data_IF_212867791618
#
_entry.id   IF_212867791618
#
_cell.length_a   1.000
_cell.length_b   1.000
_cell.length_c   1.000
_cell.angle_alpha   90.00
_cell.angle_beta   90.00
_cell.angle_gamma   90.00
#
_symmetry.space_group_name_H-M   'P 1'
#
loop_
_entity.id
_entity.type
_entity.pdbx_description
1 polymer ?
#
# COMPACT_ATOMS: atom_id res chain seq x y z
N UNK A 1 -18.62 12.78 8.64
CA UNK A 1 -17.59 13.71 7.74
C UNK A 1 -18.37 14.68 7.57
N UNK A 2 -17.91 16.12 8.07
CA UNK A 2 -18.27 16.85 7.60
C UNK A 2 -17.64 17.51 6.60
N UNK A 3 -18.19 17.41 4.89
CA UNK A 3 -17.92 18.48 4.17
C UNK A 3 -18.08 19.77 4.05
N UNK A 4 -17.55 20.19 4.58
CA UNK A 4 -17.50 21.78 4.29
C UNK A 4 -17.11 22.21 2.78
N UNK A 5 -18.36 22.32 2.15
CA UNK A 5 -18.05 22.64 0.33
C UNK A 5 -17.42 23.98 0.08
N UNK A 6 -16.38 24.08 -0.23
CA UNK A 6 -15.70 25.14 -0.65
C UNK A 6 -16.48 26.11 -1.07
N UNK A 7 -16.94 27.24 -0.68
CA UNK A 7 -18.28 28.57 -1.24
C UNK A 7 -17.17 28.78 -2.68
N UNK A 8 -16.31 29.08 -2.85
CA UNK A 8 -15.47 29.52 -4.15
C UNK A 8 -14.85 28.87 -5.06
N UNK A 9 -16.02 29.23 -6.11
CA UNK A 9 -15.62 28.17 -7.23
C UNK A 9 -14.69 28.80 -8.26
N UNK A 10 -14.11 30.05 -7.92
CA UNK A 10 -13.30 30.83 -8.91
C UNK A 10 -11.55 29.74 -8.33
N UNK A 11 -11.44 29.07 -7.33
CA UNK A 11 -9.59 28.68 -6.82
C UNK A 11 -10.29 26.86 -6.73
N UNK A 12 -10.56 26.79 -7.87
CA UNK A 12 -10.71 25.08 -8.08
C UNK A 12 -8.77 24.76 -8.32
N UNK A 13 -9.11 24.13 -6.86
CA UNK A 13 -7.55 23.17 -7.05
C UNK A 13 -8.54 22.16 -6.65
N UNK A 14 -7.13 21.11 -7.33
CA UNK A 14 -7.35 19.11 -7.08
C UNK A 14 -7.42 18.97 -5.53
N UNK A 15 -7.23 17.95 -5.05
CA UNK A 15 -6.84 17.29 -4.05
C UNK A 15 -6.45 15.76 -4.00
N UNK A 16 -5.82 15.44 -3.23
CA UNK A 16 -5.32 13.89 -2.59
C UNK A 16 -6.40 12.81 -1.84
N UNK A 17 -6.74 12.12 -1.78
CA UNK A 17 -7.08 10.81 -1.29
C UNK A 17 -6.10 10.09 -1.25
N UNK A 18 -5.79 9.43 -0.04
CA UNK A 18 -4.89 8.14 0.06
C UNK A 18 -6.06 7.14 0.94
N UNK A 19 -6.19 6.13 0.14
CA UNK A 19 -6.91 4.50 0.78
C UNK A 19 -5.75 3.81 1.36
N UNK A 20 -5.34 3.89 2.26
CA UNK A 20 -4.37 3.01 3.12
C UNK A 20 -4.89 1.56 4.16
N UNK A 21 -4.02 0.70 4.66
CA UNK A 21 -4.31 -0.86 5.28
C UNK A 21 -3.43 -1.65 4.80
N UNK A 22 -3.55 -2.64 5.74
CA UNK A 22 -2.98 -4.47 5.31
C UNK A 22 -3.14 -4.37 4.02
N UNK A 23 -2.43 -5.75 4.19
CA UNK A 23 -3.13 -6.35 2.80
C UNK A 23 -4.70 -7.05 3.24
N UNK A 24 -4.99 -7.49 2.18
CA UNK A 24 -6.52 -8.44 2.09
C UNK A 24 -7.55 -7.03 2.69
N UNK A 25 -7.26 -5.71 3.01
CA UNK A 25 -8.45 -5.01 3.55
C UNK A 25 -9.29 -4.45 2.29
N UNK A 26 -9.13 -4.43 0.86
CA UNK A 26 -9.41 -3.93 -0.70
C UNK A 26 -9.45 -2.55 -0.39
N UNK A 27 -8.22 -2.21 -0.67
CA UNK A 27 -7.19 -0.96 -1.09
C UNK A 27 -7.47 -0.87 -2.43
N UNK A 28 -7.22 -1.51 -3.67
CA UNK A 28 -7.26 -1.48 -4.84
C UNK A 28 -8.53 -1.62 -5.67
N UNK A 29 -10.01 -2.30 -4.56
CA UNK A 29 -11.26 -2.40 -4.82
C UNK A 29 -11.77 -1.33 -4.26
N UNK A 30 -11.10 -0.15 -3.43
CA UNK A 30 -11.58 0.78 -3.19
C UNK A 30 -10.95 2.35 -4.25
N UNK A 31 -9.67 1.77 -4.20
CA UNK A 31 -9.38 2.73 -5.59
C UNK A 31 -10.16 2.37 -6.92
N UNK A 32 -10.48 1.32 -7.54
CA UNK A 32 -11.27 1.54 -8.53
C UNK A 32 -12.48 1.55 -8.67
N UNK A 33 -13.34 1.57 -7.39
CA UNK A 33 -14.53 1.92 -6.99
C UNK A 33 -14.98 3.39 -7.21
N UNK A 34 -13.62 4.28 -6.73
CA UNK A 34 -14.00 5.70 -6.48
C UNK A 34 -13.45 6.10 -8.35
N UNK A 35 -12.36 5.47 -8.95
CA UNK A 35 -12.39 5.22 -10.56
C UNK A 35 -13.28 5.62 -11.57
N UNK A 36 -14.20 4.31 -10.68
CA UNK A 36 -15.56 4.24 -11.80
C UNK A 36 -16.15 5.25 -11.88
N UNK A 37 -16.53 5.20 -10.47
CA UNK A 37 -17.86 6.48 -10.41
C UNK A 37 -17.28 8.24 -11.03
N UNK A 38 -15.97 8.04 -11.24
CA UNK A 38 -15.31 9.51 -11.96
C UNK A 38 -15.33 8.61 -13.60
N UNK A 39 -15.24 7.79 -13.98
CA UNK A 39 -15.46 7.23 -15.62
C UNK A 39 -17.42 7.86 -15.37
N UNK A 40 -17.91 7.54 -14.76
CA UNK A 40 -19.55 7.44 -14.83
C UNK A 40 -20.16 8.90 -14.83
N UNK A 41 -19.21 9.69 -14.49
CA UNK A 41 -19.56 10.88 -14.42
C UNK A 41 -18.80 11.57 -15.72
N UNK A 42 -18.17 10.80 -17.00
CA UNK A 42 -17.29 11.08 -17.76
C UNK A 42 -15.80 12.04 -17.13
N UNK A 43 -15.76 11.72 -16.75
CA UNK A 43 -14.09 12.29 -15.98
C UNK A 43 -13.23 11.21 -16.92
N UNK A 44 -11.86 11.99 -17.46
CA UNK A 44 -10.72 11.74 -17.71
C UNK A 44 -9.93 11.08 -16.62
N UNK A 45 -9.65 9.74 -17.00
CA UNK A 45 -9.23 8.35 -15.56
C UNK A 45 -7.98 8.04 -16.09
N UNK A 46 -6.76 7.94 -15.71
CA UNK A 46 -5.68 7.53 -15.63
C UNK A 46 -5.51 6.47 -14.31
N UNK A 47 -4.53 5.47 -14.60
CA UNK A 47 -4.11 4.30 -12.99
C UNK A 47 -3.25 4.34 -13.41
N UNK A 48 -1.91 4.80 -12.26
CA UNK A 48 -0.41 4.30 -12.41
C UNK A 48 -0.13 3.11 -11.65
N UNK A 49 0.87 2.47 -11.64
CA UNK A 49 1.44 1.22 -10.89
C UNK A 49 2.97 1.35 -10.90
N UNK A 50 3.42 1.06 -9.85
CA UNK A 50 4.84 1.05 -9.83
C UNK A 50 5.55 -0.70 -10.69
N UNK A 51 6.39 -0.31 -11.49
CA UNK A 51 6.89 -1.25 -12.36
C UNK A 51 7.68 -2.65 -11.53
N UNK A 52 7.56 -2.80 -10.45
CA UNK A 52 8.62 -3.31 -9.83
C UNK A 52 7.08 -4.52 -9.31
N UNK A 53 6.01 -3.94 -9.22
CA UNK A 53 4.85 -4.60 -8.55
C UNK A 53 4.39 -5.75 -10.18
N UNK A 54 4.73 -6.59 -10.33
CA UNK A 54 4.38 -7.79 -11.40
C UNK A 54 3.72 -9.02 -11.00
N UNK A 55 3.04 -8.97 -9.37
CA UNK A 55 2.16 -10.00 -8.79
C UNK A 55 0.91 -10.33 -9.79
N UNK A 56 0.28 -9.11 -10.76
CA UNK A 56 -0.73 -9.25 -11.36
C UNK A 56 0.18 -8.97 -13.20
N UNK A 57 0.17 -9.47 -14.04
CA UNK A 57 0.73 -9.59 -15.31
C UNK A 57 -0.17 -8.81 -16.01
N UNK A 58 0.72 -8.38 -17.01
CA UNK A 58 0.89 -6.96 -17.88
C UNK A 58 -1.12 -6.63 -17.94
N UNK A 59 -1.10 -5.40 -17.48
CA UNK A 59 -2.12 -3.87 -17.72
C UNK A 59 -3.70 -4.46 -17.08
N UNK A 60 -3.77 -5.49 -16.27
CA UNK A 60 -4.82 -5.94 -15.83
C UNK A 60 -4.98 -5.70 -14.58
N UNK A 61 -5.65 -4.30 -13.27
CA UNK A 61 -5.73 -4.49 -12.24
C UNK A 61 -6.85 -5.01 -11.90
N UNK A 62 -6.80 -6.16 -11.33
CA UNK A 62 -8.21 -7.67 -11.42
C UNK A 62 -9.41 -6.48 -10.84
N UNK A 63 -10.49 -7.24 -11.48
CA UNK A 63 -11.66 -7.71 -10.92
C UNK A 63 -12.24 -8.64 -11.81
N UNK A 64 -13.04 -9.81 -11.47
CA UNK A 64 -13.34 -10.96 -12.43
C UNK A 64 -14.77 -10.79 -13.32
N UNK A 65 -14.78 -9.46 -13.45
CA UNK A 65 -16.45 -9.09 -14.52
C UNK A 65 -16.07 -8.12 -15.29
N UNK A 66 -15.84 -8.47 -16.81
CA UNK A 66 -15.95 -7.06 -17.46
C UNK A 66 -15.56 -5.62 -17.45
N UNK A 67 -15.45 -5.03 -16.44
CA UNK A 67 -14.97 -3.78 -15.98
C UNK A 67 -13.66 -3.55 -15.59
N UNK A 68 -12.79 -3.64 -16.57
CA UNK A 68 -11.41 -3.05 -16.25
C UNK A 68 -10.78 -1.69 -16.62
N UNK A 69 -10.08 -1.39 -15.80
CA UNK A 69 -9.60 -0.37 -15.64
C UNK A 69 -7.84 -0.30 -16.08
N UNK A 70 -7.47 -0.56 -17.15
CA UNK A 70 -5.83 -0.55 -17.62
C UNK A 70 -4.66 0.82 -16.26
N UNK A 71 -3.76 0.16 -15.94
CA UNK A 71 -2.94 0.78 -15.49
C UNK A 71 -1.64 0.63 -16.35
N UNK A 72 -1.04 1.94 -16.24
CA UNK A 72 0.15 2.21 -16.75
C UNK A 72 1.20 1.78 -16.02
N UNK A 73 2.30 0.72 -15.82
CA UNK A 73 3.07 0.28 -15.26
C UNK A 73 4.41 1.95 -15.33
N UNK A 74 5.27 2.30 -14.30
CA UNK A 74 5.69 3.34 -14.57
C UNK A 74 7.48 2.89 -13.62
N UNK A 75 8.62 3.16 -13.84
CA UNK A 75 9.51 2.86 -13.16
C UNK A 75 9.61 3.87 -12.15
N UNK A 76 9.55 5.30 -12.32
CA UNK A 76 9.53 6.13 -11.65
C UNK A 76 8.63 7.26 -11.51
N UNK A 77 8.23 7.76 -10.16
CA UNK A 77 7.11 8.80 -9.59
C UNK A 77 6.96 9.47 -10.67
N UNK A 78 8.39 10.39 -11.25
CA UNK A 78 8.03 11.88 -12.14
C UNK A 78 7.65 11.38 -13.47
N UNK A 79 7.73 10.21 -13.86
CA UNK A 79 7.03 9.75 -15.42
C UNK A 79 5.53 10.13 -15.23
N UNK A 80 5.00 10.45 -14.14
CA UNK A 80 2.98 10.35 -14.06
C UNK A 80 3.26 11.52 -14.41
N UNK A 81 4.22 12.60 -13.96
CA UNK A 81 3.70 13.90 -14.40
C UNK A 81 3.86 14.04 -16.01
N UNK A 82 4.54 13.08 -16.94
CA UNK A 82 4.55 13.50 -18.37
C UNK A 82 3.47 12.69 -18.92
N UNK A 83 2.82 11.77 -18.30
CA UNK A 83 1.49 10.83 -18.71
C UNK A 83 0.67 11.18 -18.42
N UNK A 84 0.50 11.83 -17.26
CA UNK A 84 -0.78 12.43 -16.67
C UNK A 84 -1.62 13.66 -17.47
N UNK A 85 -1.15 13.98 -18.76
CA UNK A 85 -1.83 15.01 -19.80
C UNK A 85 -3.40 14.72 -19.87
N UNK A 86 -3.93 15.55 -19.54
CA UNK A 86 -5.31 16.07 -20.53
C UNK A 86 -6.06 14.84 -19.66
N UNK A 87 -5.83 15.01 -17.98
CA UNK A 87 -6.71 13.67 -17.12
C UNK A 87 -7.63 14.87 -16.12
N UNK A 88 -8.85 14.00 -15.41
CA UNK A 88 -9.26 14.96 -14.59
C UNK A 88 -9.17 13.94 -12.92
N UNK A 89 -8.36 12.88 -13.40
CA UNK A 89 -8.26 12.21 -11.84
C UNK A 89 -7.17 11.18 -12.14
N UNK A 90 -6.23 10.93 -11.31
CA UNK A 90 -5.41 10.42 -11.22
C UNK A 90 -5.33 9.11 -10.42
N UNK A 91 -5.23 7.74 -10.73
CA UNK A 91 -4.85 6.74 -9.55
C UNK A 91 -3.74 6.47 -9.41
N UNK A 92 -3.05 6.32 -8.18
CA UNK A 92 -2.17 5.65 -8.08
C UNK A 92 -2.04 4.39 -6.85
N UNK A 93 -1.70 2.61 -7.69
CA UNK A 93 -2.07 1.65 -6.78
C UNK A 93 -0.76 1.45 -6.37
N UNK A 94 -0.65 0.69 -5.11
CA UNK A 94 0.60 -0.08 -4.68
C UNK A 94 1.59 0.99 -4.37
N UNK A 95 0.99 2.39 -3.74
CA UNK A 95 2.27 3.55 -4.09
C UNK A 95 3.34 3.68 -2.84
N UNK A 96 3.55 2.09 -1.66
CA UNK A 96 4.61 2.07 -0.66
C UNK A 96 5.64 1.62 -1.38
N UNK A 97 5.92 1.19 -2.79
CA UNK A 97 6.87 0.79 -3.58
C UNK A 97 7.69 1.94 -4.64
N UNK A 98 6.81 2.81 -4.77
CA UNK A 98 7.46 4.32 -5.75
C UNK A 98 8.64 4.64 -4.62
N UNK A 99 9.65 5.75 -5.27
CA UNK A 99 10.22 6.45 -4.58
C UNK A 99 9.66 7.95 -3.41
N UNK A 100 10.21 8.40 -2.57
CA UNK A 100 9.81 9.46 -2.03
C UNK A 100 8.99 10.97 -2.76
N UNK A 101 9.79 10.82 -3.88
CA UNK A 101 9.08 11.78 -5.27
C UNK A 101 7.89 11.89 -5.50
N UNK A 102 7.27 10.89 -5.53
CA UNK A 102 5.45 10.90 -5.47
C UNK A 102 4.93 10.96 -4.56
N UNK A 103 5.23 12.06 -3.50
CA UNK A 103 5.12 12.63 -2.43
C UNK A 103 4.58 14.05 -3.42
N UNK A 104 5.53 14.71 -4.11
CA UNK A 104 5.87 15.96 -4.49
C UNK A 104 4.47 16.07 -5.70
N UNK A 105 5.09 14.73 -6.70
CA UNK A 105 4.13 14.36 -7.77
C UNK A 105 2.43 14.39 -7.75
N UNK A 106 2.45 14.14 -6.41
CA UNK A 106 1.17 14.08 -5.95
C UNK A 106 0.44 15.72 -5.73
N UNK A 107 1.22 16.26 -4.98
CA UNK A 107 0.77 17.46 -4.79
C UNK A 107 0.81 18.72 -5.72
N UNK A 108 1.73 18.34 -6.80
CA UNK A 108 1.83 18.76 -8.34
C UNK A 108 0.90 18.74 -9.32
N UNK A 109 0.42 17.73 -9.62
CA UNK A 109 -1.21 17.03 -9.84
C UNK A 109 -2.20 17.79 -9.01
N UNK A 110 -2.14 17.75 -8.04
CA UNK A 110 -3.26 18.13 -7.07
C UNK A 110 -3.55 19.72 -7.11
N UNK A 111 -1.98 20.59 -7.26
CA UNK A 111 -2.47 21.87 -7.64
C UNK A 111 -2.52 22.53 -9.14
N UNK A 112 -2.76 21.62 -9.88
CA UNK A 112 -2.71 21.59 -11.20
C UNK A 112 -4.20 21.53 -11.30
N UNK A 113 -5.12 21.49 -10.82
CA UNK A 113 -6.36 20.96 -10.23
C UNK A 113 -7.07 19.47 -10.83
N UNK A 114 -6.28 18.55 -10.48
CA UNK A 114 -6.09 17.36 -10.87
C UNK A 114 -6.57 16.73 -9.31
N UNK A 115 -7.84 15.64 -9.55
CA UNK A 115 -8.25 14.40 -8.36
C UNK A 115 -7.07 13.72 -8.43
N UNK A 116 -6.25 13.69 -7.44
CA UNK A 116 -5.10 12.21 -6.88
C UNK A 116 -6.23 11.51 -5.79
N UNK A 117 -5.90 9.82 -6.38
CA UNK A 117 -6.48 9.11 -5.11
C UNK A 117 -5.17 8.02 -5.42
N UNK A 118 -4.75 8.00 -3.97
CA UNK A 118 -3.65 6.86 -3.94
C UNK A 118 -3.79 5.95 -3.28
N UNK A 119 -2.99 4.73 -3.39
CA UNK A 119 -3.47 3.64 -2.87
C UNK A 119 -2.37 3.03 -2.33
N UNK A 120 -2.28 2.27 -1.08
CA UNK A 120 -1.16 1.51 -0.44
C UNK A 120 -0.85 0.98 0.51
N UNK A 121 0.03 -0.07 1.18
CA UNK A 121 -0.15 -0.38 2.60
C UNK A 121 0.82 1.17 3.22
N UNK A 122 0.38 0.65 4.48
CA UNK A 122 0.41 2.20 5.58
C UNK A 122 1.81 1.45 6.15
N UNK A 123 1.66 0.00 6.53
CA UNK A 123 2.96 -0.50 7.39
C UNK A 123 3.40 -1.96 6.26
N UNK A 124 5.03 -2.30 6.90
CA UNK A 124 5.24 -3.02 6.21
C UNK A 124 5.33 -4.38 7.40
N UNK A 125 5.69 -5.65 6.94
CA UNK A 125 5.03 -6.50 7.58
C UNK A 125 5.66 -6.44 9.21
N UNK A 126 7.01 -5.96 9.58
CA UNK A 126 7.54 -5.61 10.68
C UNK A 126 6.39 -5.03 11.55
N UNK A 127 5.44 -4.14 10.81
CA UNK A 127 4.74 -2.80 11.51
C UNK A 127 5.09 -1.90 11.51
N UNK A 128 6.32 -1.88 10.51
CA UNK A 128 6.90 -0.14 10.45
C UNK A 128 6.12 0.95 9.51
N UNK A 129 6.05 1.82 9.35
CA UNK A 129 5.69 2.57 8.45
C UNK A 129 6.37 2.64 6.99
N UNK A 130 5.46 2.41 5.95
CA UNK A 130 5.95 2.00 4.81
C UNK A 130 6.44 2.68 3.51
N UNK A 131 7.84 3.33 2.96
CA UNK A 131 7.85 3.66 1.69
C UNK A 131 7.51 5.16 2.05
N UNK A 132 6.83 6.19 1.08
CA UNK A 132 6.55 7.32 1.12
C UNK A 132 4.83 7.45 1.70
N UNK A 133 4.27 6.08 2.20
CA UNK A 133 3.15 6.29 2.74
C UNK A 133 2.91 6.94 4.04
N UNK A 134 3.75 7.55 4.86
CA UNK A 134 3.47 8.37 5.91
C UNK A 134 3.21 10.02 5.44
N UNK A 135 4.23 10.27 4.79
CA UNK A 135 4.72 11.70 4.04
C UNK A 135 2.70 11.37 3.25
N UNK A 136 2.39 11.33 2.11
CA UNK A 136 1.31 10.74 1.77
C UNK A 136 0.29 11.07 2.22
N UNK A 137 -0.10 10.74 3.37
CA UNK A 137 -1.26 10.78 4.64
C UNK A 137 -1.23 11.75 5.11
N UNK A 138 -0.07 12.41 5.65
CA UNK A 138 -0.03 13.43 6.09
C UNK A 138 -0.29 15.22 5.34
N UNK A 139 0.08 14.64 3.98
CA UNK A 139 -0.12 15.99 2.82
C UNK A 139 -1.79 15.98 2.49
N UNK A 140 -2.36 14.66 2.16
CA UNK A 140 -3.66 14.59 1.74
C UNK A 140 -5.57 15.08 2.49
N UNK A 141 -5.73 15.94 1.83
CA UNK A 141 -6.72 16.61 2.02
C UNK A 141 -8.00 14.69 2.56
N UNK A 142 -7.99 14.20 2.51
CA UNK A 142 -8.62 12.62 2.97
C UNK A 142 -7.84 11.33 2.86
N UNK A 143 -7.81 10.92 3.96
CA UNK A 143 -7.00 9.56 4.67
C UNK A 143 -8.75 8.60 4.49
N UNK A 144 -8.29 7.78 3.90
CA UNK A 144 -9.37 6.49 4.35
C UNK A 144 -8.10 5.41 4.79
N UNK A 145 -8.66 4.56 6.06
CA UNK A 145 -7.86 3.81 6.45
C UNK A 145 -9.08 2.66 6.20
N UNK A 146 -8.49 1.71 5.70
CA UNK A 146 -9.56 0.48 5.39
C UNK A 146 -8.81 -0.79 5.98
N UNK A 147 -9.71 -1.90 6.85
CA UNK A 147 -9.08 -2.37 7.66
C UNK A 147 -9.92 -4.58 7.15
N UNK A 148 -8.69 -5.01 7.02
CA UNK A 148 -8.97 -6.50 6.50
C UNK A 148 -10.01 -7.16 8.17
N UNK A 149 -10.03 -8.55 7.73
CA UNK A 149 -10.41 -9.18 9.04
C UNK A 149 -9.39 -10.39 9.08
N UNK A 150 -9.00 -10.18 10.55
CA UNK A 150 -8.01 -10.94 11.28
C UNK A 150 -8.37 -12.38 11.35
N UNK A 151 -7.35 -13.54 10.41
CA UNK A 151 -7.82 -14.85 10.52
C UNK A 151 -7.74 -15.43 11.38
N UNK A 152 -7.02 -14.71 12.98
CA UNK A 152 -6.71 -15.58 13.90
C UNK A 152 -7.96 -15.23 15.00
N UNK A 153 -8.54 -14.06 14.69
CA UNK A 153 -9.46 -13.66 16.10
C UNK A 153 -10.58 -12.95 14.91
N UNK A 154 -10.91 -12.93 14.03
CA UNK A 154 -12.22 -12.68 13.59
C UNK A 154 -12.28 -10.92 13.62
N UNK A 155 -11.25 -10.60 14.51
CA UNK A 155 -11.51 -8.89 14.98
C UNK A 155 -10.59 -7.97 13.71
N UNK A 156 -10.82 -6.94 13.83
CA UNK A 156 -10.37 -6.10 12.23
C UNK A 156 -9.19 -6.13 12.76
N UNK A 157 -8.61 -6.36 11.22
CA UNK A 157 -7.00 -6.39 11.35
C UNK A 157 -5.90 -4.64 10.82
N UNK A 158 -4.98 -4.84 10.99
CA UNK A 158 -4.83 -3.82 10.68
C UNK A 158 -2.80 -3.96 10.42
N UNK A 159 -2.70 -5.32 10.22
CA UNK A 159 -1.09 -5.73 10.20
C UNK A 159 -1.46 -6.87 9.08
N UNK A 160 -0.26 -6.72 7.95
CA UNK A 160 0.08 -7.38 7.24
C UNK A 160 1.46 -8.65 7.86
N UNK A 161 1.30 -9.35 8.57
CA UNK A 161 2.13 -10.76 8.80
C UNK A 161 2.67 -11.87 8.12
N UNK A 162 3.99 -11.94 7.96
CA UNK A 162 4.35 -12.70 7.05
C UNK A 162 5.01 -14.11 7.70
N UNK A 163 4.37 -15.30 6.70
CA UNK A 163 4.49 -16.35 7.70
C UNK A 163 5.65 -16.92 7.17
N UNK A 164 6.72 -16.44 6.64
CA UNK A 164 8.02 -17.10 5.84
C UNK A 164 9.03 -15.90 6.50
N UNK A 165 10.21 -16.77 6.89
CA UNK A 165 11.39 -16.26 7.66
C UNK A 165 12.26 -15.28 6.43
N UNK A 166 12.52 -15.32 5.58
CA UNK A 166 12.98 -14.70 4.97
C UNK A 166 12.94 -13.06 5.10
N UNK A 167 14.04 -12.30 5.37
CA UNK A 167 13.72 -10.80 6.16
C UNK A 167 13.96 -9.83 4.66
N UNK A 168 13.21 -10.42 3.72
CA UNK A 168 13.66 -9.14 2.30
C UNK A 168 12.13 -8.10 2.35
N UNK A 169 12.22 -6.83 2.43
CA UNK A 169 11.32 -5.97 2.44
C UNK A 169 10.78 -6.20 1.77
N UNK A 170 10.96 -6.76 0.41
CA UNK A 170 10.06 -6.43 -0.66
C UNK A 170 9.99 -8.12 -1.33
N UNK A 171 8.87 -8.96 -0.77
CA UNK A 171 8.34 -10.46 -1.16
C UNK A 171 6.81 -10.03 -1.51
N UNK A 172 6.95 -10.03 -3.15
CA UNK A 172 5.75 -10.14 -3.75
C UNK A 172 5.05 -11.37 -3.78
N UNK A 173 4.57 -11.59 -2.68
CA UNK A 173 3.56 -13.00 -2.30
C UNK A 173 2.20 -12.32 -2.25
N UNK A 174 1.37 -13.24 -2.10
CA UNK A 174 -0.10 -13.47 -1.84
C UNK A 174 -0.52 -13.99 -0.69
N UNK A 175 -1.17 -15.03 -0.65
CA UNK A 175 -2.04 -15.56 0.62
C UNK A 175 -1.45 -16.90 1.30
N UNK A 176 0.13 -16.95 0.40
CA UNK A 176 0.29 -18.45 1.08
C UNK A 176 1.43 -17.63 1.99
N UNK A 177 2.00 -16.62 1.99
CA UNK A 177 2.66 -15.92 2.38
C UNK A 177 2.33 -14.60 3.94
N UNK A 178 1.48 -14.03 3.57
CA UNK A 178 1.04 -13.18 4.17
C UNK A 178 -0.59 -13.30 4.68
N UNK A 179 -0.77 -13.10 6.32
CA UNK A 179 -2.36 -12.93 6.51
C UNK A 179 -2.30 -11.49 7.41
N UNK A 180 -3.67 -11.25 7.23
CA UNK A 180 -4.04 -9.80 7.92
C UNK A 180 -4.27 -10.22 9.42
N UNK A 181 -3.45 -9.57 10.45
CA UNK A 181 -3.97 -9.70 12.04
C UNK A 181 -4.22 -8.69 12.47
N UNK A 182 -5.06 -8.83 13.67
CA UNK A 182 -5.34 -7.60 14.59
C UNK A 182 -4.08 -7.28 15.57
N UNK A 183 -4.36 -6.47 16.22
CA UNK A 183 -2.90 -6.05 16.96
C UNK A 183 -2.69 -6.95 17.37
N UNK A 184 -3.15 -7.39 18.91
CA UNK A 184 -2.97 -8.23 19.79
C UNK A 184 -2.61 -9.68 19.18
N UNK A 185 -3.33 -9.80 18.16
CA UNK A 185 -2.49 -11.39 17.02
C UNK A 185 -1.38 -11.35 16.65
N UNK A 186 -1.11 -10.10 16.05
CA UNK A 186 0.27 -9.49 15.27
C UNK A 186 1.40 -9.67 16.29
N UNK A 187 1.01 -8.88 17.71
CA UNK A 187 1.95 -8.43 18.37
C UNK A 187 2.46 -10.04 19.28
N UNK A 188 1.31 -11.08 19.71
CA UNK A 188 1.76 -12.39 19.99
C UNK A 188 2.80 -13.09 19.10
N UNK A 189 2.20 -12.91 17.60
CA UNK A 189 2.81 -13.84 16.78
C UNK A 189 4.42 -13.36 16.47
N UNK A 190 5.04 -11.75 16.91
CA UNK A 190 6.32 -11.43 16.53
C UNK A 190 6.63 -11.65 17.70
N UNK A 191 6.33 -11.79 18.85
CA UNK A 191 6.82 -12.03 20.36
C UNK A 191 7.24 -13.68 20.55
N UNK A 192 6.33 -14.09 20.03
CA UNK A 192 6.89 -15.84 19.28
C UNK A 192 7.80 -16.41 18.42
N UNK A 193 7.76 -15.39 17.46
CA UNK A 193 9.45 -15.36 16.82
C UNK A 193 10.36 -14.79 17.02
N UNK A 194 10.56 -14.06 17.88
CA UNK A 194 11.72 -13.52 18.63
C UNK A 194 12.21 -14.40 19.55
N UNK A 195 10.85 -14.96 20.57
CA UNK A 195 11.67 -16.12 21.40
C UNK A 195 12.44 -17.51 20.58
N UNK A 196 11.69 -17.59 19.90
CA UNK A 196 12.19 -18.85 19.12
C UNK A 196 13.72 -18.41 17.81
N UNK A 197 14.31 -17.07 17.82
CA UNK A 197 15.35 -16.22 17.37
C UNK A 197 16.15 -17.18 18.00
N UNK A 198 15.80 -16.17 19.19
CA UNK A 198 16.44 -16.24 20.52
C UNK A 198 17.46 -17.76 21.25
N UNK A 199 16.08 -18.22 21.05
CA UNK A 199 16.18 -20.03 21.45
C UNK A 199 16.83 -20.58 20.20
N UNK A 200 16.80 -20.32 18.74
CA UNK A 200 18.19 -20.98 18.06
C UNK A 200 19.17 -20.50 17.88
N UNK A 201 19.36 -19.29 18.36
CA UNK A 201 20.78 -18.46 18.58
C UNK A 201 21.90 -19.09 19.90
N UNK A 202 21.08 -19.06 20.71
CA UNK A 202 21.85 -19.97 22.24
C UNK A 202 21.93 -21.53 21.88
N UNK A 203 21.27 -21.93 20.93
CA UNK A 203 21.46 -23.55 20.56
C UNK A 203 23.02 -23.74 19.83
N UNK A 204 22.82 -22.48 19.03
CA UNK A 204 24.24 -22.60 17.65
C UNK A 204 25.32 -22.30 18.72
N UNK A 205 25.33 -21.39 20.03
CA UNK A 205 26.35 -20.95 20.68
C UNK A 205 27.14 -21.80 21.36
N UNK A 206 25.73 -23.02 21.90
CA UNK A 206 25.90 -24.32 22.59
C UNK A 206 26.76 -25.39 21.65
N UNK A 207 26.53 -25.57 20.24
CA UNK A 207 26.96 -26.21 19.88
C UNK A 207 28.51 -26.22 19.38
N UNK A 208 28.86 -24.36 19.30
CA UNK A 208 30.19 -24.13 18.92
C UNK A 208 31.19 -24.33 19.78
N UNK A 209 30.70 -24.36 21.26
CA UNK A 209 31.56 -24.37 22.45
C UNK A 209 32.29 -25.95 22.89
N UNK A 210 31.35 -26.79 22.28
CA UNK A 210 31.44 -28.29 22.10
C UNK A 210 32.74 -28.64 21.25
N UNK A 211 32.46 -27.91 20.52
CA UNK A 211 33.59 -28.47 19.18
C UNK A 211 35.34 -27.67 19.86
N UNK A 212 35.18 -26.77 20.19
CA UNK A 212 37.12 -26.18 20.98
C UNK A 212 37.35 -26.76 21.82
N UNK A 213 36.60 -27.42 22.45
CA UNK A 213 36.97 -28.30 24.02
C UNK A 213 37.83 -29.84 23.42
N UNK A 214 37.50 -30.18 22.29
CA UNK A 214 37.97 -31.23 21.79
C UNK A 214 39.87 -30.88 20.77
N UNK A 215 40.81 -30.33 21.18
CA UNK A 215 41.81 -30.03 20.62
C UNK A 215 42.86 -29.78 21.76
#
# INVERSE_FOLDING_TARGET
MFLENTVNHSEQFGWIEVICGSMFSGKTEELIRRLKRAQFAKQRVEIFKPEIDTRYDDEEVVSHNDNRIRSTPVPVSSNILLLANDVDVVGIDEAQFFDEEIVSVCNELANRGIRVIVAGLDMDFKGNPFGPMPALMATAEYVTKVHAVCTRTGNLANYSYRKNLSDDLVLLGENEEYEPLSRAAFYRAMHQEREKEIAAQSKDISSNTTEDLKQ
#
